data_IF_646581613010
#
_entry.id   IF_646581613010
#
_cell.length_a   1.000
_cell.length_b   1.000
_cell.length_c   1.000
_cell.angle_alpha   90.00
_cell.angle_beta   90.00
_cell.angle_gamma   90.00
#
_symmetry.space_group_name_H-M   'P 1'
#
loop_
_entity.id
_entity.type
_entity.pdbx_description
1 polymer ?
#
# COMPACT_ATOMS: atom_id res chain seq x y z
N UNK A 1 44.76 47.47 12.34
CA UNK A 1 45.25 46.05 11.74
C UNK A 1 44.06 45.23 12.47
N UNK A 2 42.66 44.54 11.81
CA UNK A 2 41.47 44.13 12.34
C UNK A 2 41.73 42.61 12.02
N UNK A 3 41.38 41.82 13.04
CA UNK A 3 41.58 40.74 13.05
C UNK A 3 41.02 39.76 12.28
N UNK A 4 41.87 38.77 11.54
CA UNK A 4 40.93 37.75 10.47
C UNK A 4 40.08 36.88 11.01
N UNK A 5 39.02 36.63 12.32
CA UNK A 5 38.24 35.99 12.88
C UNK A 5 36.95 36.37 12.13
N UNK A 6 36.80 37.60 12.09
CA UNK A 6 35.53 37.93 11.01
C UNK A 6 34.84 37.34 9.99
N UNK A 7 36.00 37.35 9.47
CA UNK A 7 35.86 36.64 8.63
C UNK A 7 35.28 35.47 7.69
N UNK A 8 35.86 34.36 8.99
CA UNK A 8 35.20 32.98 8.74
C UNK A 8 34.03 32.52 9.06
N UNK A 9 33.52 32.93 9.97
CA UNK A 9 32.66 33.26 10.62
C UNK A 9 31.04 33.49 9.87
N UNK A 10 31.17 34.71 9.13
CA UNK A 10 30.04 35.08 8.07
C UNK A 10 30.20 34.15 6.39
N UNK A 11 31.73 33.48 6.22
CA UNK A 11 31.43 32.38 4.96
C UNK A 11 30.70 31.03 5.33
N UNK A 12 30.72 30.39 6.47
CA UNK A 12 30.03 29.82 7.15
C UNK A 12 28.76 29.36 7.49
N UNK A 13 28.04 30.94 7.57
CA UNK A 13 26.48 31.08 7.46
C UNK A 13 26.44 31.33 6.30
N UNK A 14 26.72 31.37 5.33
CA UNK A 14 26.43 31.84 4.33
C UNK A 14 26.31 30.40 3.14
N UNK A 15 27.39 29.22 3.88
CA UNK A 15 27.58 27.91 3.14
C UNK A 15 26.04 27.37 3.78
N UNK A 16 25.74 27.38 5.22
CA UNK A 16 24.59 26.77 5.70
C UNK A 16 23.27 27.21 5.28
N UNK A 17 23.28 29.12 4.53
CA UNK A 17 22.16 29.40 3.90
C UNK A 17 21.97 28.54 2.61
N UNK A 18 23.05 28.79 2.02
CA UNK A 18 22.82 28.00 1.00
C UNK A 18 22.91 26.44 0.67
N UNK A 19 23.10 26.03 1.56
CA UNK A 19 22.76 24.37 1.48
C UNK A 19 21.15 24.30 2.02
N UNK A 20 20.97 25.12 2.86
CA UNK A 20 19.04 24.96 2.82
C UNK A 20 18.31 24.89 1.69
N UNK A 21 19.03 25.89 0.69
CA UNK A 21 18.00 26.38 -0.47
C UNK A 21 18.02 25.41 -1.48
N UNK A 22 19.25 24.40 -0.90
CA UNK A 22 19.18 23.48 -2.42
C UNK A 22 18.26 22.09 -2.46
N UNK A 23 17.68 21.58 -1.25
CA UNK A 23 16.56 20.79 -0.73
C UNK A 23 15.04 20.91 -1.03
N UNK A 24 14.75 21.43 -2.97
CA UNK A 24 13.78 21.21 -3.03
C UNK A 24 13.56 20.21 -3.57
N UNK A 25 12.68 19.54 -2.37
CA UNK A 25 12.40 18.25 -2.73
C UNK A 25 11.65 17.83 -3.73
N UNK A 26 12.51 16.92 -4.61
CA UNK A 26 11.69 16.04 -5.78
C UNK A 26 10.25 15.50 -4.98
N UNK A 27 9.21 16.51 -4.97
CA UNK A 27 8.08 16.02 -4.42
C UNK A 27 8.21 14.78 -5.70
N UNK A 28 7.79 13.83 -5.47
CA UNK A 28 7.43 12.68 -6.48
C UNK A 28 6.00 13.39 -6.73
N UNK A 29 5.47 13.56 -7.92
CA UNK A 29 4.38 13.98 -8.21
C UNK A 29 3.40 12.61 -7.59
N UNK A 30 2.13 13.44 -7.17
CA UNK A 30 1.03 12.65 -6.55
C UNK A 30 0.68 10.86 -7.28
N UNK A 31 0.80 9.92 -6.99
CA UNK A 31 0.28 8.78 -7.31
C UNK A 31 -1.43 9.56 -7.83
N UNK A 32 -1.80 9.39 -8.98
CA UNK A 32 -3.20 9.44 -9.53
C UNK A 32 -3.91 8.72 -9.06
N UNK A 33 -5.45 9.10 -8.90
CA UNK A 33 -6.32 7.83 -7.85
C UNK A 33 -6.93 7.10 -9.44
N UNK A 34 -6.92 5.55 -8.73
CA UNK A 34 -7.37 4.57 -9.58
C UNK A 34 -8.04 4.58 -10.66
N UNK A 35 -9.22 5.40 -10.45
CA UNK A 35 -10.26 5.60 -11.38
C UNK A 35 -9.74 6.76 -12.68
N UNK A 36 -8.78 7.95 -11.99
CA UNK A 36 -7.83 8.44 -13.00
C UNK A 36 -7.14 8.25 -13.64
N UNK A 37 -6.31 7.39 -13.03
CA UNK A 37 -5.15 6.35 -13.63
C UNK A 37 -5.61 5.57 -14.57
N UNK A 38 -7.11 4.60 -14.31
CA UNK A 38 -7.57 3.34 -15.44
C UNK A 38 -7.72 4.43 -16.99
N UNK A 39 -8.71 5.82 -16.67
CA UNK A 39 -8.68 6.79 -17.99
C UNK A 39 -7.59 7.65 -18.53
N UNK A 40 -6.46 7.52 -17.87
CA UNK A 40 -5.48 8.48 -18.18
C UNK A 40 -4.74 8.10 -19.49
N UNK A 41 -3.94 9.01 -20.67
CA UNK A 41 -4.66 8.61 -22.04
C UNK A 41 -3.48 7.20 -22.68
N UNK A 42 -2.64 7.31 -22.16
CA UNK A 42 -2.05 6.01 -22.66
C UNK A 42 -2.17 4.23 -21.83
N UNK A 43 -3.42 4.51 -20.93
CA UNK A 43 -3.72 3.77 -20.59
C UNK A 43 -5.06 3.23 -20.92
N UNK A 44 -5.29 2.06 -21.47
CA UNK A 44 -6.80 1.55 -21.92
C UNK A 44 -7.25 0.42 -21.34
N UNK A 45 -8.73 0.75 -21.88
CA UNK A 45 -9.67 -0.02 -20.91
C UNK A 45 -10.84 -1.04 -21.93
N UNK A 46 -10.60 -2.40 -21.26
CA UNK A 46 -11.30 -3.36 -22.67
C UNK A 46 -12.14 -4.72 -21.63
N UNK A 47 -13.19 -4.64 -22.40
CA UNK A 47 -14.05 -5.98 -21.76
C UNK A 47 -13.46 -7.22 -22.75
N UNK A 48 -13.55 -8.21 -22.57
CA UNK A 48 -13.01 -9.43 -23.36
C UNK A 48 -12.67 -10.98 -22.49
N UNK A 49 -13.49 -11.48 -23.45
CA UNK A 49 -12.77 -13.08 -23.09
C UNK A 49 -11.51 -13.41 -22.74
N UNK A 50 -10.76 -13.99 -21.61
CA UNK A 50 -9.52 -14.94 -21.68
C UNK A 50 -9.47 -16.01 -22.36
N UNK A 51 -8.65 -15.69 -23.08
CA UNK A 51 -8.70 -16.98 -24.36
C UNK A 51 -7.22 -17.74 -24.02
N UNK A 52 -6.15 -16.89 -23.27
CA UNK A 52 -5.36 -17.87 -23.15
C UNK A 52 -4.54 -17.28 -21.75
N UNK A 53 -4.00 -18.59 -21.20
CA UNK A 53 -3.20 -17.82 -20.27
C UNK A 53 -1.73 -18.71 -20.41
N UNK A 54 -0.76 -17.81 -20.54
CA UNK A 54 0.43 -17.99 -20.97
C UNK A 54 1.21 -18.18 -19.69
N UNK A 55 1.96 -19.44 -19.31
CA UNK A 55 2.98 -19.52 -17.87
C UNK A 55 4.21 -18.74 -17.92
N UNK A 56 4.86 -17.82 -19.27
CA UNK A 56 5.26 -16.62 -19.38
C UNK A 56 5.26 -15.29 -18.56
N UNK A 57 3.75 -15.19 -17.76
CA UNK A 57 3.40 -14.03 -17.00
C UNK A 57 2.75 -13.21 -18.22
N UNK A 58 1.68 -13.80 -18.79
CA UNK A 58 1.04 -13.41 -19.92
C UNK A 58 -0.33 -13.65 -20.22
N UNK A 59 -1.39 -12.74 -20.44
CA UNK A 59 -2.92 -13.05 -20.37
C UNK A 59 -3.61 -12.63 -21.85
N UNK A 60 -3.96 -13.33 -22.79
CA UNK A 60 -4.71 -12.72 -23.99
C UNK A 60 -5.73 -12.66 -24.11
N UNK A 61 -6.62 -11.68 -24.25
CA UNK A 61 -7.89 -11.13 -24.26
C UNK A 61 -8.78 -11.25 -25.40
N UNK A 62 -9.60 -12.52 -26.01
CA UNK A 62 -10.73 -12.02 -27.16
C UNK A 62 -11.10 -10.32 -27.13
N UNK A 63 -11.43 -9.32 -27.57
CA UNK A 63 -11.56 -7.95 -27.26
C UNK A 63 -13.23 -7.91 -27.51
N UNK A 64 -14.52 -7.91 -26.77
CA UNK A 64 -15.68 -7.53 -27.07
C UNK A 64 -16.01 -5.75 -27.14
N UNK A 65 -15.54 -5.31 -25.93
CA UNK A 65 -15.89 -3.76 -25.97
C UNK A 65 -14.40 -2.97 -25.69
N UNK A 66 -15.06 -1.64 -26.08
CA UNK A 66 -13.56 -0.99 -25.51
C UNK A 66 -14.57 0.44 -24.83
N UNK A 67 -14.07 0.05 -23.64
CA UNK A 67 -14.64 1.44 -22.56
C UNK A 67 -13.80 2.59 -22.30
N UNK A 68 -12.73 2.78 -22.82
CA UNK A 68 -11.91 3.79 -22.58
C UNK A 68 -12.69 5.09 -23.77
N UNK A 69 -13.01 4.27 -24.79
CA UNK A 69 -13.54 5.57 -26.12
C UNK A 69 -12.81 5.96 -26.81
N UNK A 70 -11.27 5.98 -26.82
CA UNK A 70 -10.46 6.63 -27.21
C UNK A 70 -9.75 5.71 -28.59
N UNK A 71 -9.26 6.31 -29.62
CA UNK A 71 -8.73 6.09 -30.92
C UNK A 71 -7.42 5.88 -30.92
N UNK A 72 -6.54 5.10 -31.54
CA UNK A 72 -7.29 4.12 -32.75
C UNK A 72 -7.46 2.74 -31.61
N UNK A 73 -9.09 1.76 -31.91
CA UNK A 73 -9.50 1.05 -31.38
C UNK A 73 -8.37 0.04 -31.13
N UNK A 74 -8.29 -0.80 -29.58
CA UNK A 74 -7.03 -1.47 -29.87
C UNK A 74 -7.26 -3.12 -30.75
N UNK A 75 -6.17 -3.68 -30.94
CA UNK A 75 -6.90 -4.83 -31.70
C UNK A 75 -7.97 -5.96 -31.01
N UNK A 76 -7.67 -6.77 -31.96
CA UNK A 76 -8.97 -7.58 -31.50
C UNK A 76 -8.26 -8.94 -30.58
N UNK A 77 -7.26 -9.49 -30.60
CA UNK A 77 -6.59 -10.14 -29.21
C UNK A 77 -5.36 -9.18 -28.81
N UNK A 78 -5.45 -9.13 -27.15
CA UNK A 78 -5.15 -8.03 -26.35
C UNK A 78 -4.04 -9.16 -25.66
N UNK A 79 -2.61 -9.07 -25.61
CA UNK A 79 -1.77 -9.53 -25.22
C UNK A 79 -1.03 -8.75 -24.32
N UNK A 80 -1.23 -8.99 -22.97
CA UNK A 80 -1.08 -8.11 -21.85
C UNK A 80 -0.19 -9.16 -20.65
N UNK A 81 1.19 -8.23 -20.04
CA UNK A 81 2.06 -9.28 -19.23
C UNK A 81 1.50 -8.91 -18.12
N UNK A 82 1.52 -9.50 -17.03
CA UNK A 82 0.71 -10.03 -15.60
C UNK A 82 1.48 -10.07 -14.11
N UNK A 83 0.85 -9.61 -13.15
CA UNK A 83 2.00 -10.35 -12.51
C UNK A 83 1.83 -11.74 -12.05
N UNK A 84 2.81 -12.88 -11.22
CA UNK A 84 2.69 -14.22 -11.98
C UNK A 84 1.40 -14.58 -11.15
N UNK A 85 1.48 -13.87 -9.59
CA UNK A 85 0.46 -14.06 -8.13
C UNK A 85 -0.88 -14.34 -9.50
N UNK A 86 -1.39 -13.35 -10.32
CA UNK A 86 -2.54 -13.31 -11.08
C UNK A 86 -2.87 -14.88 -12.13
N UNK A 87 -1.96 -15.39 -12.56
CA UNK A 87 -2.37 -16.99 -12.97
C UNK A 87 -2.99 -17.50 -12.63
N UNK A 88 -2.94 -17.63 -11.33
CA UNK A 88 -3.69 -18.77 -10.84
C UNK A 88 -5.32 -18.16 -10.25
N UNK A 89 -5.34 -16.88 -10.34
CA UNK A 89 -7.08 -16.23 -10.04
C UNK A 89 -7.21 -16.10 -11.30
N UNK A 90 -7.22 -16.68 -12.55
CA UNK A 90 -8.13 -16.24 -13.70
C UNK A 90 -8.34 -17.72 -14.39
N UNK A 91 -9.25 -17.21 -14.60
CA UNK A 91 -10.16 -18.83 -15.56
C UNK A 91 -10.24 -18.67 -17.15
N UNK A 92 -9.87 -19.71 -17.85
CA UNK A 92 -9.91 -19.50 -19.08
C UNK A 92 -11.76 -19.40 -19.29
N UNK A 93 -11.65 -18.36 -20.59
CA UNK A 93 -13.05 -18.22 -21.07
C UNK A 93 -14.17 -17.62 -20.59
N UNK A 94 -13.51 -16.71 -19.52
CA UNK A 94 -14.67 -15.86 -18.76
C UNK A 94 -14.24 -14.46 -18.69
N UNK A 95 -15.39 -13.88 -18.89
CA UNK A 95 -15.36 -12.16 -18.97
C UNK A 95 -14.29 -11.20 -17.98
N UNK A 96 -13.48 -10.57 -18.57
CA UNK A 96 -13.03 -9.70 -17.82
C UNK A 96 -13.33 -8.03 -18.60
N UNK A 97 -12.91 -7.05 -17.47
CA UNK A 97 -12.29 -6.07 -17.99
C UNK A 97 -11.24 -5.52 -17.68
N UNK A 98 -10.32 -5.31 -18.38
CA UNK A 98 -9.07 -4.78 -18.36
C UNK A 98 -8.24 -3.94 -18.95
N UNK A 99 -7.33 -3.27 -17.47
CA UNK A 99 -7.03 -2.19 -17.76
C UNK A 99 -5.53 -2.01 -17.94
N UNK A 100 -4.86 -1.94 -18.83
CA UNK A 100 -3.59 -1.97 -19.28
C UNK A 100 -2.81 -0.54 -20.14
N UNK A 101 -1.59 -0.13 -19.68
CA UNK A 101 -0.69 1.03 -20.09
C UNK A 101 0.33 0.31 -21.58
N UNK A 102 0.32 1.13 -22.39
CA UNK A 102 0.90 0.44 -23.74
C UNK A 102 2.39 0.97 -23.80
N UNK A 103 2.61 2.18 -22.84
CA UNK A 103 3.99 3.05 -23.32
C UNK A 103 4.54 2.77 -21.64
N UNK A 104 5.70 3.19 -21.36
CA UNK A 104 6.57 3.65 -20.02
C UNK A 104 6.90 4.88 -20.19
N UNK A 105 6.91 5.67 -19.06
CA UNK A 105 7.93 6.54 -19.24
C UNK A 105 9.27 6.20 -19.94
N UNK A 106 9.63 7.39 -20.53
CA UNK A 106 11.17 7.20 -20.97
C UNK A 106 11.97 7.60 -19.83
N UNK A 107 12.95 6.25 -18.67
CA UNK A 107 13.94 6.44 -18.35
C UNK A 107 14.97 7.87 -18.39
N UNK A 108 15.61 8.04 -19.79
CA UNK A 108 16.34 8.78 -20.07
C UNK A 108 15.74 10.48 -20.33
N UNK A 109 14.29 10.19 -20.71
CA UNK A 109 13.87 11.74 -20.76
C UNK A 109 12.33 11.29 -20.09
N UNK A 110 11.86 11.73 -18.67
CA UNK A 110 10.85 11.70 -17.84
C UNK A 110 9.85 12.52 -18.42
N UNK A 111 9.77 13.15 -18.87
CA UNK A 111 9.32 14.08 -20.25
C UNK A 111 8.31 12.89 -21.24
N UNK A 112 9.32 12.52 -22.19
CA UNK A 112 8.59 11.82 -22.63
C UNK A 112 8.27 10.25 -22.96
N UNK A 113 6.93 9.56 -23.41
CA UNK A 113 7.50 8.48 -23.16
C UNK A 113 7.84 7.59 -24.21
N UNK A 114 8.18 6.08 -24.26
CA UNK A 114 8.46 5.46 -25.24
C UNK A 114 7.57 3.89 -24.77
N UNK A 115 7.21 3.68 -26.25
CA UNK A 115 6.33 2.48 -26.15
C UNK A 115 7.01 1.39 -25.03
N UNK A 116 6.16 0.48 -24.95
CA UNK A 116 6.92 -0.76 -23.91
C UNK A 116 7.19 -1.47 -24.58
N UNK A 117 8.88 -1.92 -24.70
CA UNK A 117 9.70 -2.75 -25.66
C UNK A 117 8.76 -4.53 -25.37
N UNK A 118 8.46 -4.54 -24.21
CA UNK A 118 7.78 -6.33 -24.04
C UNK A 118 6.10 -6.12 -24.37
N UNK A 119 5.93 -5.27 -24.77
CA UNK A 119 4.42 -4.84 -25.14
C UNK A 119 3.53 -4.39 -23.71
N UNK A 120 1.94 -4.28 -23.77
CA UNK A 120 0.80 -3.84 -22.82
C UNK A 120 1.48 -4.77 -21.89
N UNK A 121 1.39 -3.84 -20.72
CA UNK A 121 1.24 -4.79 -19.03
C UNK A 121 0.11 -3.89 -18.56
N UNK A 122 -0.56 -4.68 -17.60
CA UNK A 122 -1.67 -5.19 -16.54
C UNK A 122 -1.13 -3.66 -16.22
N UNK A 123 -1.83 -2.56 -15.54
CA UNK A 123 -1.77 -1.46 -14.72
C UNK A 123 -1.95 -2.04 -13.01
N UNK A 124 -0.95 -1.55 -12.69
CA UNK A 124 -0.78 -2.22 -11.11
C UNK A 124 -0.65 -0.66 -10.31
N UNK A 125 -1.31 -0.42 -9.70
CA UNK A 125 -0.85 0.89 -8.63
C UNK A 125 -1.93 0.79 -7.11
N UNK A 126 -2.13 2.12 -6.33
CA UNK A 126 -2.98 1.25 -5.10
C UNK A 126 -4.38 1.42 -5.45
N UNK A 127 -5.09 0.18 -5.43
CA UNK A 127 -6.56 -0.10 -5.40
C UNK A 127 -6.47 -0.63 -7.18
N UNK A 128 -5.59 -1.07 -7.27
CA UNK A 128 -5.71 -1.26 -8.84
C UNK A 128 -4.34 -3.33 -8.80
N UNK A 129 -4.82 -3.98 -7.99
CA UNK A 129 -3.53 -5.75 -8.08
C UNK A 129 -3.96 -6.62 -7.98
N UNK A 130 -4.12 -6.43 -9.81
CA UNK A 130 -3.84 -5.93 -11.03
C UNK A 130 -5.02 -5.19 -11.36
N UNK A 131 -5.58 -4.07 -12.34
CA UNK A 131 -6.36 -3.66 -12.89
C UNK A 131 -7.26 -4.64 -13.95
N UNK A 132 -7.88 -5.58 -13.29
CA UNK A 132 -8.52 -6.86 -13.62
C UNK A 132 -9.42 -7.16 -13.09
N UNK A 133 -11.05 -6.67 -13.06
CA UNK A 133 -12.13 -6.98 -13.25
C UNK A 133 -13.12 -7.95 -13.67
N UNK A 134 -14.11 -8.96 -12.69
CA UNK A 134 -15.01 -9.81 -13.54
C UNK A 134 -15.76 -8.58 -14.46
N UNK A 135 -16.14 -9.11 -15.17
CA UNK A 135 -17.38 -8.13 -16.45
C UNK A 135 -18.72 -8.07 -16.06
N UNK A 136 -19.28 -7.34 -14.64
CA UNK A 136 -20.37 -7.64 -13.92
C UNK A 136 -21.39 -6.26 -14.38
N UNK A 137 -22.45 -5.94 -14.41
CA UNK A 137 -23.10 -4.93 -15.01
C UNK A 137 -22.78 -3.86 -13.27
N UNK A 138 -22.45 -4.22 -12.15
CA UNK A 138 -21.73 -3.31 -11.50
C UNK A 138 -20.68 -2.62 -11.77
N UNK A 139 -19.55 -3.71 -12.10
CA UNK A 139 -18.27 -2.95 -12.43
C UNK A 139 -18.62 -1.95 -13.72
N UNK A 140 -19.31 -2.52 -14.65
CA UNK A 140 -19.39 -1.74 -15.98
C UNK A 140 -20.16 -0.27 -15.69
N UNK A 141 -21.30 -0.25 -14.12
CA UNK A 141 -21.78 0.75 -13.86
C UNK A 141 -21.18 2.16 -13.35
N UNK A 142 -20.09 1.63 -12.45
CA UNK A 142 -18.79 2.09 -12.08
C UNK A 142 -18.06 2.75 -12.76
N UNK A 143 -17.35 2.10 -13.70
CA UNK A 143 -16.57 2.22 -14.75
C UNK A 143 -17.45 3.26 -15.65
N UNK A 144 -18.45 3.24 -16.48
CA UNK A 144 -19.49 4.22 -16.66
C UNK A 144 -19.64 5.56 -16.08
N UNK A 145 -19.96 5.46 -15.22
CA UNK A 145 -19.95 6.53 -14.82
C UNK A 145 -18.53 7.52 -14.14
N UNK A 146 -16.90 6.41 -14.16
CA UNK A 146 -16.34 7.25 -14.10
C UNK A 146 -15.29 7.62 -15.35
N UNK A 147 -15.86 7.78 -16.52
CA UNK A 147 -15.48 7.59 -17.37
C UNK A 147 -15.03 9.23 -17.91
N UNK A 148 -16.52 10.20 -17.60
CA UNK A 148 -15.97 11.59 -17.11
C UNK A 148 -15.89 11.85 -15.80
N UNK A 149 -14.62 13.02 -15.90
CA UNK A 149 -14.09 14.15 -14.57
C UNK A 149 -15.62 14.41 -13.74
N UNK A 150 -16.49 15.17 -13.99
CA UNK A 150 -18.10 15.60 -13.55
C UNK A 150 -18.12 13.95 -13.10
N UNK A 151 -18.40 13.18 -13.85
CA UNK A 151 -18.81 11.40 -13.69
C UNK A 151 -18.11 10.74 -12.44
N UNK A 152 -16.88 11.02 -12.13
CA UNK A 152 -15.94 11.03 -10.99
C UNK A 152 -16.41 11.57 -9.49
N UNK A 153 -16.15 12.95 -9.85
CA UNK A 153 -16.54 13.64 -8.66
C UNK A 153 -18.47 13.72 -8.23
N UNK A 154 -19.12 12.69 -9.20
CA UNK A 154 -20.60 13.09 -8.73
C UNK A 154 -21.04 12.47 -7.49
N UNK A 155 -22.48 12.45 -7.23
CA UNK A 155 -23.03 11.82 -5.98
C UNK A 155 -22.68 10.40 -6.30
N UNK A 156 -23.71 10.36 -7.67
CA UNK A 156 -23.77 8.88 -7.95
C UNK A 156 -22.39 7.50 -7.50
N UNK A 157 -21.36 8.66 -7.94
CA UNK A 157 -19.78 7.75 -8.21
C UNK A 157 -19.52 7.29 -6.35
N UNK A 158 -19.88 8.59 -5.89
CA UNK A 158 -19.37 8.11 -4.15
C UNK A 158 -19.93 7.10 -3.63
N UNK A 159 -21.53 7.19 -4.42
CA UNK A 159 -22.45 5.96 -3.40
C UNK A 159 -22.17 4.52 -3.92
N UNK A 160 -21.83 4.55 -5.48
CA UNK A 160 -20.82 3.09 -6.04
C UNK A 160 -20.16 3.03 -5.08
N UNK A 161 -19.05 3.76 -4.99
CA UNK A 161 -17.38 3.53 -4.48
C UNK A 161 -17.87 3.05 -2.88
N UNK A 162 -18.95 3.37 -2.31
CA UNK A 162 -19.20 3.29 -0.86
C UNK A 162 -19.96 1.71 -0.92
N UNK A 163 -20.67 1.94 -1.98
CA UNK A 163 -21.40 -0.07 -2.68
C UNK A 163 -20.63 -0.92 -3.02
N UNK A 164 -19.28 -1.05 -3.85
CA UNK A 164 -18.15 -1.19 -4.15
C UNK A 164 -17.00 -1.98 -2.66
N UNK A 165 -17.33 -0.94 -1.77
CA UNK A 165 -16.21 -0.93 -0.59
C UNK A 165 -17.04 -2.18 0.10
N UNK A 166 -18.24 -1.85 0.86
CA UNK A 166 -19.01 -2.84 1.43
C UNK A 166 -19.63 -4.11 0.78
N UNK A 167 -19.04 -4.18 -0.18
CA UNK A 167 -19.65 -5.55 -1.18
C UNK A 167 -18.87 -6.29 -1.75
N UNK A 168 -18.73 -7.43 -1.92
CA UNK A 168 -18.16 -9.27 -1.63
C UNK A 168 -16.80 -9.20 -2.65
N UNK A 169 -17.29 -7.99 -3.52
CA UNK A 169 -16.09 -7.77 -5.02
C UNK A 169 -14.78 -7.25 -4.72
N UNK A 170 -14.24 -8.34 -4.12
CA UNK A 170 -12.36 -7.81 -3.99
C UNK A 170 -11.98 -6.62 -4.74
N UNK A 171 -11.94 -7.08 -5.76
CA UNK A 171 -11.26 -6.26 -7.03
C UNK A 171 -12.23 -4.32 -7.00
N UNK A 172 -13.21 -4.64 -6.68
CA UNK A 172 -14.16 -3.64 -6.07
C UNK A 172 -13.83 -2.68 -4.93
N UNK A 173 -13.22 -3.75 -4.38
CA UNK A 173 -13.15 -3.36 -2.43
C UNK A 173 -11.64 -2.53 -2.86
N UNK A 174 -10.46 -2.79 -3.65
CA UNK A 174 -9.62 -2.57 -3.47
C UNK A 174 -9.49 -1.04 -4.43
N UNK A 175 -10.84 -0.84 -5.52
CA UNK A 175 -10.72 -0.16 -6.36
C UNK A 175 -11.01 1.34 -5.82
N UNK A 176 -12.24 0.78 -4.39
CA UNK A 176 -12.95 1.76 -4.08
C UNK A 176 -11.58 2.52 -2.41
N UNK A 177 -11.56 1.32 -1.93
CA UNK A 177 -10.00 1.56 -1.22
C UNK A 177 -9.13 2.90 -1.61
N UNK A 178 -8.49 2.27 -2.87
CA UNK A 178 -8.01 2.89 -3.43
C UNK A 178 -8.13 4.30 -4.21
N UNK A 179 -9.58 4.29 -4.41
CA UNK A 179 -9.94 5.60 -4.44
C UNK A 179 -10.50 6.83 -3.24
N UNK A 180 -10.40 5.83 -2.36
CA UNK A 180 -10.55 6.27 -1.16
C UNK A 180 -9.01 7.08 -0.49
N UNK A 181 -8.24 6.25 -0.43
CA UNK A 181 -6.91 6.59 0.01
C UNK A 181 -5.93 7.91 -0.63
N UNK A 182 -6.35 8.03 -2.48
CA UNK A 182 -5.57 8.70 -3.03
C UNK A 182 -6.47 10.28 -3.65
N UNK A 183 -7.54 10.15 -3.53
CA UNK A 183 -8.99 10.94 -4.08
C UNK A 183 -8.97 11.69 -3.00
N UNK A 184 -8.48 13.42 -2.70
CA UNK A 184 -8.40 14.01 -1.42
C UNK A 184 -9.99 14.82 -1.54
N UNK A 185 -10.48 14.92 -3.17
CA UNK A 185 -11.75 15.41 -3.19
C UNK A 185 -13.07 14.80 -2.51
N UNK A 186 -13.03 13.34 -2.42
CA UNK A 186 -13.97 12.78 -1.46
C UNK A 186 -13.83 12.76 -0.07
N UNK A 187 -13.40 13.91 0.58
CA UNK A 187 -13.26 14.42 2.29
C UNK A 187 -14.57 15.01 2.45
N UNK A 188 -15.05 15.79 1.33
CA UNK A 188 -16.05 16.49 2.56
C UNK A 188 -17.04 15.39 3.08
N UNK A 189 -17.64 14.19 1.75
CA UNK A 189 -18.59 13.38 1.46
C UNK A 189 -18.52 12.39 2.44
N UNK A 190 -17.24 12.06 2.59
CA UNK A 190 -16.39 10.75 3.74
C UNK A 190 -17.35 11.50 4.69
N UNK A 191 -16.62 12.82 5.31
CA UNK A 191 -17.34 12.96 6.69
C UNK A 191 -18.60 12.94 6.68
N UNK A 192 -19.26 13.28 5.52
CA UNK A 192 -20.99 13.19 5.91
C UNK A 192 -21.29 11.97 5.97
N UNK A 193 -21.06 11.14 5.53
CA UNK A 193 -22.06 9.93 4.49
C UNK A 193 -21.12 8.56 4.31
N UNK A 194 -19.70 8.68 4.67
CA UNK A 194 -18.83 7.62 4.12
C UNK A 194 -18.28 6.67 5.51
N UNK A 195 -17.84 7.64 6.41
CA UNK A 195 -17.37 7.39 7.88
C UNK A 195 -17.71 6.12 8.16
N UNK A 196 -18.81 5.91 8.38
CA UNK A 196 -19.22 4.58 9.20
C UNK A 196 -18.89 3.76 8.28
N UNK A 197 -19.42 3.39 7.26
CA UNK A 197 -19.25 2.41 6.28
C UNK A 197 -17.45 2.07 6.17
N UNK A 198 -16.66 3.03 5.74
CA UNK A 198 -15.29 2.59 5.55
C UNK A 198 -14.56 2.34 6.39
N UNK A 199 -15.36 3.07 8.52
CA UNK A 199 -15.00 2.28 9.72
C UNK A 199 -15.16 0.85 10.06
N UNK A 200 -16.03 0.43 9.38
CA UNK A 200 -16.93 -1.20 9.34
C UNK A 200 -16.42 -1.86 8.53
N UNK A 201 -15.58 -1.60 7.02
CA UNK A 201 -15.02 -2.36 6.51
C UNK A 201 -13.25 -2.65 6.77
N UNK A 202 -13.24 -1.33 7.34
CA UNK A 202 -11.68 -1.74 8.36
C UNK A 202 -11.77 -2.38 9.35
N UNK A 203 -12.82 -2.79 10.24
CA UNK A 203 -12.73 -3.32 11.27
C UNK A 203 -13.30 -4.86 11.02
N UNK A 204 -13.77 -4.96 9.88
CA UNK A 204 -14.41 -5.90 9.52
C UNK A 204 -13.41 -7.34 8.86
N UNK A 205 -13.20 -8.37 9.69
CA UNK A 205 -11.92 -9.54 9.94
C UNK A 205 -12.19 -10.22 8.48
N UNK A 206 -13.38 -9.94 7.91
CA UNK A 206 -13.84 -10.85 5.98
C UNK A 206 -13.20 -9.86 5.30
N UNK A 207 -13.15 -8.61 5.01
CA UNK A 207 -12.71 -7.58 4.49
C UNK A 207 -10.61 -8.41 3.82
N UNK A 208 -10.66 -8.00 3.10
CA UNK A 208 -9.56 -8.25 2.63
C UNK A 208 -7.88 -7.46 3.24
N UNK A 209 -6.79 -8.25 3.47
CA UNK A 209 -6.09 -7.42 4.95
C UNK A 209 -5.40 -6.10 3.91
N UNK A 210 -5.31 -5.93 2.56
CA UNK A 210 -4.88 -4.91 2.23
C UNK A 210 -5.43 -3.64 2.03
N UNK A 211 -7.02 -3.82 1.31
CA UNK A 211 -8.47 -3.12 1.59
C UNK A 211 -8.01 -2.54 3.04
N UNK A 212 -7.81 -3.40 4.46
CA UNK A 212 -8.22 -2.68 5.59
C UNK A 212 -6.67 -2.07 5.95
N UNK A 213 -6.08 -2.36 5.43
CA UNK A 213 -4.74 -1.51 5.41
C UNK A 213 -4.46 -0.09 5.20
N UNK A 214 -4.80 -0.22 3.52
CA UNK A 214 -5.00 0.74 2.95
C UNK A 214 -6.38 2.56 3.72
N UNK A 215 -7.36 1.72 3.88
CA UNK A 215 -8.16 2.23 4.94
C UNK A 215 -7.85 3.15 5.83
N UNK A 216 -7.04 2.29 7.14
CA UNK A 216 -6.49 2.41 8.16
C UNK A 216 -5.34 3.61 8.01
N UNK A 217 -4.61 3.22 7.07
CA UNK A 217 -3.27 4.45 6.21
C UNK A 217 -4.29 5.74 5.77
N UNK A 218 -5.45 5.53 5.45
CA UNK A 218 -6.01 6.92 4.49
C UNK A 218 -6.55 7.33 5.93
N UNK A 219 -7.36 6.58 7.43
CA UNK A 219 -8.12 7.19 8.14
C UNK A 219 -6.86 8.12 9.12
N UNK A 220 -5.61 7.63 9.10
CA UNK A 220 -4.52 8.02 9.89
C UNK A 220 -3.69 9.26 9.04
N UNK A 221 -4.09 9.53 7.86
CA UNK A 221 -3.57 10.64 7.27
C UNK A 221 -4.53 11.73 6.98
N UNK A 222 -5.64 11.53 7.21
CA UNK A 222 -6.97 12.54 6.73
C UNK A 222 -8.00 12.12 7.96
N UNK A 223 -7.53 12.08 9.08
CA UNK A 223 -8.55 12.45 10.06
C UNK A 223 -9.92 12.62 10.68
N UNK A 224 -9.19 14.30 9.78
CA UNK A 224 -10.79 15.20 9.35
C UNK A 224 -11.88 14.76 8.81
N UNK A 225 -11.55 13.62 7.50
CA UNK A 225 -12.30 13.59 6.47
C UNK A 225 -12.93 11.67 6.88
N UNK A 226 -11.65 11.01 7.95
CA UNK A 226 -12.25 10.03 8.10
C UNK A 226 -12.57 9.49 9.91
N UNK A 227 -12.04 10.49 10.53
CA UNK A 227 -12.38 10.58 12.48
C UNK A 227 -11.16 9.90 12.63
N UNK A 228 -11.02 10.01 14.29
CA UNK A 228 -10.14 9.28 14.82
C UNK A 228 -9.47 7.67 15.55
N UNK A 229 -10.71 7.03 14.60
CA UNK A 229 -11.26 5.38 15.12
C UNK A 229 -9.77 5.02 14.91
N UNK A 230 -8.50 4.92 13.88
CA UNK A 230 -7.83 4.07 13.52
C UNK A 230 -7.11 3.92 14.23
N UNK A 231 -6.76 4.86 15.58
CA UNK A 231 -5.63 4.10 16.40
C UNK A 231 -6.72 3.10 17.47
N UNK A 232 -7.73 3.19 17.78
CA UNK A 232 -8.37 2.52 18.14
C UNK A 232 -8.74 0.73 17.57
N UNK A 233 -8.48 1.25 16.42
CA UNK A 233 -8.68 -0.18 15.29
C UNK A 233 -7.49 -0.65 15.15
N UNK A 234 -6.31 0.40 14.98
CA UNK A 234 -4.91 -0.29 15.01
C UNK A 234 -4.31 -1.02 16.50
N UNK A 235 -4.80 -0.48 17.38
CA UNK A 235 -4.59 -1.41 18.76
C UNK A 235 -4.99 -2.29 18.77
N UNK A 236 -6.58 -2.69 18.70
CA UNK A 236 -7.13 -3.91 18.53
C UNK A 236 -6.95 -4.98 17.80
N UNK A 237 -6.76 -4.32 16.33
CA UNK A 237 -5.57 -5.27 15.30
C UNK A 237 -4.32 -5.82 15.98
N UNK A 238 -3.58 -5.27 16.60
CA UNK A 238 -2.58 -5.90 17.16
C UNK A 238 -2.58 -6.58 18.23
N UNK A 239 -3.66 -6.18 19.01
CA UNK A 239 -4.00 -7.02 20.43
C UNK A 239 -4.57 -8.45 20.30
N UNK A 240 -5.20 -8.48 18.71
CA UNK A 240 -6.45 -9.53 18.96
C UNK A 240 -6.04 -10.42 17.11
N UNK A 241 -5.21 -10.00 16.61
CA UNK A 241 -4.95 -11.00 14.95
C UNK A 241 -4.14 -11.89 15.86
N UNK A 242 -4.33 -13.36 15.36
CA UNK A 242 -3.38 -14.29 15.80
C UNK A 242 -2.05 -13.90 14.87
N UNK A 243 -1.10 -14.27 15.91
CA UNK A 243 0.04 -14.43 15.48
C UNK A 243 0.98 -15.67 14.36
N UNK A 244 -0.06 -16.38 14.29
CA UNK A 244 0.41 -17.15 13.28
C UNK A 244 -0.84 -18.85 13.57
N UNK A 245 -0.87 -19.43 12.40
CA UNK A 245 -1.97 -20.41 12.17
C UNK A 245 -2.57 -20.08 11.21
N UNK A 246 -1.76 -19.44 10.02
CA UNK A 246 -2.66 -19.20 8.38
C UNK A 246 -2.12 -20.12 7.75
N UNK A 247 -3.22 -20.27 6.71
CA UNK A 247 -3.06 -21.66 5.87
C UNK A 247 -2.85 -20.59 4.58
N UNK A 248 -2.19 -21.57 3.57
CA UNK A 248 -2.31 -21.10 2.00
C UNK A 248 -3.68 -20.25 1.74
N UNK A 249 -4.60 -20.55 1.71
CA UNK A 249 -6.32 -20.16 1.86
C UNK A 249 -6.40 -19.17 2.51
N UNK A 250 -6.08 -18.83 3.73
CA UNK A 250 -6.30 -17.45 4.23
C UNK A 250 -5.25 -16.44 4.11
N UNK A 251 -5.59 -15.44 3.71
CA UNK A 251 -4.82 -14.72 3.33
C UNK A 251 -3.55 -13.88 4.88
N UNK A 252 -2.83 -14.26 4.66
CA UNK A 252 -1.59 -13.15 5.65
C UNK A 252 -1.50 -12.36 5.85
N UNK A 253 -2.52 -11.78 7.51
CA UNK A 253 -2.45 -10.68 7.91
C UNK A 253 -0.90 -9.94 8.06
N UNK A 254 -0.09 -10.43 8.01
CA UNK A 254 1.67 -10.16 8.52
C UNK A 254 1.70 -8.31 8.06
N UNK A 255 1.19 -8.02 6.63
CA UNK A 255 1.30 -6.91 5.92
C UNK A 255 0.50 -6.09 6.76
N UNK A 256 -0.89 -6.47 6.74
CA UNK A 256 -1.72 -5.32 7.30
C UNK A 256 -1.16 -5.47 9.32
N UNK A 257 -0.61 -5.83 10.14
CA UNK A 257 -0.26 -5.95 11.08
C UNK A 257 1.13 -4.83 11.09
N UNK A 258 2.10 -5.28 10.26
CA UNK A 258 3.09 -4.70 9.88
C UNK A 258 2.98 -3.20 9.54
N UNK A 259 1.58 -3.21 8.66
CA UNK A 259 1.48 -1.29 8.32
C UNK A 259 0.67 -0.98 9.44
N UNK A 260 0.05 -1.07 10.48
CA UNK A 260 -0.21 -0.93 11.27
C UNK A 260 0.28 -0.83 12.64
N UNK A 261 1.68 -1.48 12.91
CA UNK A 261 2.19 -1.07 13.84
C UNK A 261 3.29 0.51 13.34
N UNK A 262 3.68 0.55 11.98
CA UNK A 262 4.42 1.49 11.26
C UNK A 262 3.45 2.65 11.72
N UNK A 263 2.10 2.55 11.40
CA UNK A 263 1.32 3.92 11.53
C UNK A 263 0.89 4.27 12.83
N UNK A 264 0.87 3.80 14.18
CA UNK A 264 0.67 3.91 15.07
C UNK A 264 2.29 4.08 15.60
N UNK A 265 3.50 3.79 15.35
CA UNK A 265 4.71 4.08 15.60
C UNK A 265 5.16 5.59 15.32
N UNK A 266 4.76 5.89 14.04
CA UNK A 266 5.22 7.00 13.00
C UNK A 266 4.38 8.25 14.23
N UNK A 267 2.98 7.73 14.23
CA UNK A 267 1.86 8.77 15.11
C UNK A 267 2.44 8.82 16.77
N UNK A 268 3.21 8.17 17.06
CA UNK A 268 3.46 8.38 18.46
C UNK A 268 2.09 7.45 19.26
N UNK A 269 1.67 6.48 18.87
CA UNK A 269 0.28 5.90 19.75
C UNK A 269 0.77 4.62 20.70
N UNK A 270 0.39 4.84 22.34
CA UNK A 270 0.93 3.72 23.08
C UNK A 270 0.51 2.55 22.86
N UNK A 271 1.05 1.56 22.29
CA UNK A 271 0.60 0.42 21.91
C UNK A 271 1.11 -0.36 23.76
N UNK A 272 0.18 -1.26 24.02
CA UNK A 272 -0.06 -2.11 25.05
C UNK A 272 1.23 -3.49 24.92
N UNK A 273 1.90 -3.33 26.30
CA UNK A 273 3.52 -3.86 26.09
C UNK A 273 3.24 -5.31 25.24
N UNK A 274 2.15 -6.19 26.35
CA UNK A 274 2.09 -7.53 26.19
C UNK A 274 0.93 -7.65 24.17
N UNK A 275 0.57 -6.97 24.05
CA UNK A 275 0.03 -6.83 22.52
C UNK A 275 1.10 -6.95 21.88
N UNK A 276 2.62 -6.00 21.90
CA UNK A 276 3.88 -6.19 21.62
C UNK A 276 4.33 -7.16 21.18
N UNK A 277 5.00 -7.69 22.64
CA UNK A 277 5.78 -8.98 22.88
C UNK A 277 5.14 -10.10 21.92
N UNK A 278 4.12 -10.52 22.02
CA UNK A 278 3.60 -11.83 20.99
C UNK A 278 4.19 -11.44 19.14
N UNK A 279 4.28 -10.09 19.08
CA UNK A 279 4.55 -10.21 17.36
C UNK A 279 6.33 -10.60 17.29
N UNK A 280 6.91 -10.68 18.47
CA UNK A 280 8.32 -10.81 18.54
C UNK A 280 8.61 -11.93 17.87
N UNK A 281 7.43 -12.85 18.11
CA UNK A 281 7.10 -14.27 17.44
C UNK A 281 6.94 -14.90 16.68
N UNK A 282 6.65 -13.37 15.47
CA UNK A 282 5.96 -13.41 14.00
C UNK A 282 6.91 -14.10 13.28
N UNK A 283 6.15 -15.01 12.19
CA UNK A 283 6.91 -15.85 11.37
C UNK A 283 7.28 -14.65 10.44
N UNK A 284 6.83 -13.70 10.50
CA UNK A 284 7.49 -12.38 9.54
C UNK A 284 8.84 -11.43 10.19
N UNK A 285 9.88 -11.78 10.06
CA UNK A 285 10.83 -11.16 10.91
C UNK A 285 10.98 -9.84 10.49
N UNK A 286 10.22 -8.55 9.32
CA UNK A 286 9.78 -7.55 9.54
C UNK A 286 8.81 -7.55 10.96
N UNK A 287 7.75 -7.97 10.84
CA UNK A 287 6.76 -7.68 12.29
C UNK A 287 7.25 -8.07 13.33
N UNK A 288 8.42 -8.99 13.98
CA UNK A 288 8.95 -8.92 15.23
C UNK A 288 10.19 -7.70 15.06
N UNK A 289 10.36 -7.30 13.90
CA UNK A 289 11.45 -6.53 13.90
C UNK A 289 10.92 -4.87 14.38
N UNK A 290 9.32 -4.62 13.95
CA UNK A 290 8.76 -3.52 14.35
C UNK A 290 8.21 -3.48 15.56
N UNK A 291 8.13 -5.04 16.43
CA UNK A 291 7.73 -4.77 17.41
C UNK A 291 8.71 -4.66 18.54
N UNK A 292 9.42 -5.37 18.21
CA UNK A 292 11.24 -5.13 19.02
C UNK A 292 11.68 -3.55 19.21
N UNK A 293 11.58 -3.18 18.39
CA UNK A 293 12.30 -1.39 18.09
C UNK A 293 11.40 -1.03 19.10
N UNK A 294 9.52 -0.78 19.03
CA UNK A 294 8.75 -0.09 19.88
C UNK A 294 8.66 -0.57 20.90
N UNK A 295 9.39 -1.70 21.86
CA UNK A 295 8.99 -2.56 22.92
C UNK A 295 10.05 -1.48 23.42
N UNK A 296 11.68 -1.51 22.64
CA UNK A 296 12.69 -0.61 22.77
C UNK A 296 12.74 0.81 22.66
N UNK A 297 11.94 1.39 22.48
CA UNK A 297 11.45 2.86 22.76
C UNK A 297 10.53 3.17 24.02
N UNK A 298 9.62 2.03 24.85
CA UNK A 298 9.13 1.95 26.15
C UNK A 298 10.35 1.55 27.23
N UNK A 299 11.13 0.44 26.79
CA UNK A 299 12.26 0.02 27.97
C UNK A 299 13.02 -0.69 26.69
N UNK A 300 14.62 -0.77 27.04
CA UNK A 300 15.83 -1.54 26.23
C UNK A 300 15.77 -2.86 27.04
N UNK A 301 15.66 -2.66 28.36
CA UNK A 301 15.44 -3.99 29.19
C UNK A 301 14.35 -4.96 28.44
N UNK A 302 13.21 -4.03 28.41
CA UNK A 302 11.77 -5.24 27.94
C UNK A 302 12.01 -5.87 26.18
N UNK A 303 12.45 -4.87 25.40
CA UNK A 303 13.10 -5.06 24.45
C UNK A 303 14.18 -6.93 24.79
N UNK A 304 15.18 -6.56 25.11
CA UNK A 304 16.07 -7.82 25.45
C UNK A 304 15.29 -8.95 25.90
N UNK A 305 14.68 -8.60 27.33
CA UNK A 305 13.79 -9.95 27.77
C UNK A 305 12.73 -10.76 26.72
N UNK A 306 12.27 -9.97 25.84
CA UNK A 306 10.81 -10.26 25.00
C UNK A 306 12.16 -10.83 24.36
N UNK A 307 13.02 -10.39 23.56
CA UNK A 307 13.80 -11.34 22.39
C UNK A 307 14.55 -12.57 22.71
N UNK A 308 15.10 -12.55 24.16
CA UNK A 308 15.47 -13.85 25.01
C UNK A 308 14.58 -14.94 25.32
N UNK A 309 13.38 -14.96 25.82
CA UNK A 309 12.29 -15.69 25.63
C UNK A 309 11.64 -15.86 24.51
N UNK A 310 11.76 -15.16 23.28
CA UNK A 310 11.31 -15.83 21.85
C UNK A 310 12.22 -17.00 21.53
N UNK A 311 13.70 -16.11 21.74
CA UNK A 311 14.70 -17.24 21.82
C UNK A 311 14.84 -18.75 22.07
N UNK A 312 14.40 -18.50 23.44
CA UNK A 312 14.07 -20.02 23.98
C UNK A 312 12.79 -20.35 23.61
N UNK A 313 12.46 -20.26 22.77
CA UNK A 313 11.29 -21.09 21.80
C UNK A 313 11.45 -21.64 21.19
N UNK A 314 11.39 -23.45 21.08
CA UNK A 314 11.74 -24.19 20.07
C UNK A 314 11.10 -23.95 18.51
N UNK A 315 9.57 -23.28 18.90
CA UNK A 315 8.57 -23.48 18.07
C UNK A 315 8.93 -21.73 17.43
N UNK A 316 9.99 -20.86 17.74
CA UNK A 316 10.17 -19.74 17.05
C UNK A 316 10.84 -20.25 15.11
N UNK A 317 10.15 -19.79 14.39
CA UNK A 317 10.31 -19.55 12.93
C UNK A 317 11.84 -19.64 12.67
N UNK A 318 12.94 -20.72 11.91
CA UNK A 318 14.00 -20.14 11.67
C UNK A 318 14.36 -18.64 10.82
N UNK A 319 13.77 -17.90 10.41
CA UNK A 319 13.85 -16.80 9.48
C UNK A 319 13.92 -15.95 10.71
N UNK A 320 12.46 -15.84 11.60
CA UNK A 320 12.89 -14.70 12.80
C UNK A 320 13.81 -15.25 13.86
N UNK A 321 14.17 -16.40 14.03
CA UNK A 321 15.56 -16.55 14.44
C UNK A 321 16.86 -16.06 14.49
N UNK A 322 17.24 -16.75 13.12
CA UNK A 322 18.23 -16.08 12.43
C UNK A 322 17.94 -14.43 12.66
N UNK A 323 17.28 -13.56 12.20
CA UNK A 323 17.04 -12.24 12.64
C UNK A 323 17.26 -11.92 13.81
N UNK A 324 16.29 -12.60 14.87
CA UNK A 324 16.49 -11.77 16.59
C UNK A 324 17.58 -12.09 17.08
N UNK A 325 18.35 -13.52 16.79
CA UNK A 325 20.12 -13.40 16.96
C UNK A 325 20.95 -12.34 16.46
N UNK A 326 20.84 -12.35 15.61
CA UNK A 326 21.62 -10.88 14.62
C UNK A 326 21.34 -9.66 15.36
N UNK A 327 20.19 -9.38 15.38
CA UNK A 327 19.61 -8.24 16.39
C UNK A 327 20.00 -8.18 17.72
N UNK A 328 20.42 -9.00 18.33
CA UNK A 328 20.78 -9.26 20.13
C UNK A 328 22.00 -8.86 20.17
N UNK A 329 22.79 -9.69 18.87
CA UNK A 329 24.73 -9.39 18.90
C UNK A 329 25.03 -7.45 18.64
N UNK A 330 23.78 -7.12 17.47
CA UNK A 330 24.31 -5.66 17.44
C UNK A 330 23.53 -4.74 18.88
N UNK A 331 22.57 -5.30 19.17
CA UNK A 331 22.68 -4.25 21.35
C UNK A 331 23.36 -4.69 21.50
N UNK A 332 24.53 -6.03 21.97
CA UNK A 332 25.43 -6.52 22.64
C UNK A 332 26.22 -5.30 22.35
N UNK A 333 27.16 -5.22 21.06
CA UNK A 333 28.41 -4.76 20.53
C UNK A 333 27.33 -3.09 20.57
N UNK A 334 26.67 -2.56 20.49
CA UNK A 334 26.52 -0.88 21.06
C UNK A 334 26.71 -0.17 22.83
N UNK A 335 26.08 -1.88 23.37
CA UNK A 335 26.47 -1.20 24.52
C UNK A 335 28.05 -1.44 25.28
N UNK A 336 28.69 -2.22 24.53
CA UNK A 336 29.83 -2.70 24.19
C UNK A 336 30.83 -1.29 24.22
N UNK A 337 30.66 -0.15 23.33
CA UNK A 337 30.67 0.70 22.34
C UNK A 337 30.24 1.50 23.46
N UNK A 338 29.02 1.72 24.09
CA UNK A 338 28.91 2.83 24.86
C UNK A 338 29.96 2.59 26.15
N UNK A 339 30.02 1.77 26.82
CA UNK A 339 31.11 1.68 27.96
C UNK A 339 32.50 2.03 27.31
N UNK A 340 33.12 1.51 26.50
CA UNK A 340 34.23 2.18 26.20
C UNK A 340 34.37 3.33 25.61
N UNK A 341 33.83 3.92 25.55
CA UNK A 341 33.49 5.78 25.22
C UNK A 341 33.52 6.79 26.21
N UNK A 342 32.80 6.28 27.29
CA UNK A 342 32.65 6.69 28.46
C UNK A 342 33.93 6.53 29.36
N UNK A 343 34.88 5.50 29.33
CA UNK A 343 36.04 5.75 30.04
C UNK A 343 36.71 6.41 29.99
#
# INVERSE_FOLDING_TARGET
MPSPIRSVLSRLAWAAAALCLGASALQAKPVDPPLELLYSDDNRLVAGSLIEINPAGRLVFQRKDVLDGKKPRPPEKIDVRVPRTLLDRVTLGERYIVGYATGRKDPRDPLHRAQNPDGPQMLVSIGLDPALFRDTPQVRALLATARSERGRESRKMFDQLMQALAGPDRALQDLAAGQIALDAELGERLREHGHATVEKVARDAGTPPDVRASLLQSAALRPADLGGWWQEVGINLVTTTPVGGYSEASPDPSNLVLTTLELLDQHAVKVPSDALKRWVWSANPAVAERASLMLRRQSAALERSTIQQALADPALPATTRKFLEGHLRRLERLDERAKAGTG
#
